data_IF_824350201251
#
_entry.id   IF_824350201251
#
_cell.length_a   1.000
_cell.length_b   1.000
_cell.length_c   1.000
_cell.angle_alpha   90.00
_cell.angle_beta   90.00
_cell.angle_gamma   90.00
#
_symmetry.space_group_name_H-M   'P 1'
#
loop_
_entity.id
_entity.type
_entity.pdbx_description
1 polymer ?
#
# COMPACT_ATOMS: atom_id res chain seq x y z
N UNK A 1 -9.23 -2.62 -28.05
CA UNK A 1 -8.34 -2.30 -27.59
C UNK A 1 -6.92 -2.98 -26.99
N UNK A 2 -5.83 -2.78 -27.58
CA UNK A 2 -4.61 -3.30 -26.56
C UNK A 2 -3.81 -1.94 -26.32
N UNK A 3 -3.56 -2.24 -25.37
CA UNK A 3 -2.54 -1.13 -24.61
C UNK A 3 -1.20 -1.93 -24.23
N UNK A 4 -0.23 -1.14 -24.70
CA UNK A 4 1.24 -1.58 -24.55
C UNK A 4 1.66 -1.30 -23.34
N UNK A 5 2.26 -1.89 -22.62
CA UNK A 5 2.62 -2.26 -21.31
C UNK A 5 3.92 -0.96 -21.38
N UNK A 6 3.59 -0.04 -19.62
CA UNK A 6 4.64 0.91 -19.65
C UNK A 6 5.02 0.70 -17.78
N UNK A 7 6.52 -0.06 -18.28
CA UNK A 7 7.26 -0.30 -17.05
C UNK A 7 7.53 0.59 -15.99
N UNK A 8 7.57 2.04 -16.61
CA UNK A 8 8.39 3.01 -15.60
C UNK A 8 7.22 3.82 -15.29
N UNK A 9 6.25 3.43 -15.96
CA UNK A 9 4.78 3.82 -14.92
C UNK A 9 4.52 3.02 -13.73
N UNK A 10 4.76 1.69 -14.52
CA UNK A 10 4.34 0.82 -12.75
C UNK A 10 5.64 0.83 -12.05
N UNK A 11 6.72 0.94 -12.06
CA UNK A 11 7.74 0.93 -11.36
C UNK A 11 7.88 2.32 -10.72
N UNK A 12 7.26 3.05 -11.15
CA UNK A 12 6.98 5.06 -9.87
C UNK A 12 6.07 4.46 -8.82
N UNK A 13 4.69 4.04 -9.37
CA UNK A 13 3.86 4.06 -9.06
C UNK A 13 3.49 3.26 -7.30
N UNK A 14 4.19 2.01 -7.91
CA UNK A 14 4.86 0.72 -6.91
C UNK A 14 5.74 1.66 -5.75
N UNK A 15 6.55 2.44 -6.55
CA UNK A 15 7.29 2.94 -5.21
C UNK A 15 6.46 4.07 -4.21
N UNK A 16 5.45 4.81 -4.80
CA UNK A 16 4.90 5.32 -3.84
C UNK A 16 3.84 4.64 -3.55
N UNK A 17 3.21 3.34 -3.93
CA UNK A 17 2.56 2.81 -2.72
C UNK A 17 3.09 1.50 -1.75
N UNK A 18 4.63 1.60 -1.78
CA UNK A 18 5.29 1.06 -1.08
C UNK A 18 5.86 2.33 -0.04
N UNK A 19 6.13 3.59 -0.03
CA UNK A 19 6.49 4.23 0.77
C UNK A 19 4.79 4.60 1.43
N UNK A 20 3.82 4.31 1.26
CA UNK A 20 2.73 4.57 2.05
C UNK A 20 2.74 3.54 2.61
N UNK A 21 3.09 2.22 2.48
CA UNK A 21 2.79 0.93 3.54
C UNK A 21 3.84 1.16 4.62
N UNK A 22 5.51 1.62 4.27
CA UNK A 22 6.55 1.93 5.34
C UNK A 22 6.05 3.33 6.31
N UNK A 23 4.75 3.87 5.73
CA UNK A 23 4.17 4.81 6.63
C UNK A 23 3.23 4.20 7.52
N UNK A 24 2.78 3.58 7.06
CA UNK A 24 1.92 2.50 8.41
C UNK A 24 3.17 1.48 9.47
N UNK A 25 3.88 0.78 8.75
CA UNK A 25 5.07 0.01 9.66
C UNK A 25 6.34 0.02 8.93
N UNK A 26 7.60 0.25 9.35
CA UNK A 26 8.68 -0.60 9.22
C UNK A 26 8.80 -2.19 8.75
N UNK A 27 8.22 -2.51 9.27
CA UNK A 27 7.96 -4.20 9.35
C UNK A 27 7.11 -4.54 7.61
N UNK A 28 7.61 -4.33 6.60
CA UNK A 28 7.20 -4.12 5.17
C UNK A 28 8.32 -5.64 4.44
N UNK A 29 7.54 -6.56 4.16
CA UNK A 29 8.37 -7.74 2.80
C UNK A 29 7.83 -6.93 1.61
N UNK A 30 8.50 -6.72 0.48
CA UNK A 30 8.26 -6.65 -0.75
C UNK A 30 8.14 -8.22 -1.52
N UNK A 31 6.68 -8.38 -1.83
CA UNK A 31 6.99 -9.70 -2.70
C UNK A 31 6.75 -9.61 -4.18
N UNK A 32 6.16 -8.52 -4.45
CA UNK A 32 6.20 -8.13 -6.17
C UNK A 32 6.55 -6.19 -5.96
N UNK A 33 5.57 -5.49 -7.37
CA UNK A 33 6.04 -4.19 -7.50
C UNK A 33 4.59 -3.49 -6.64
N UNK A 34 3.81 -4.36 -6.54
CA UNK A 34 2.44 -3.85 -6.05
C UNK A 34 1.97 -4.47 -4.88
N UNK A 35 3.09 -5.94 -4.49
CA UNK A 35 2.38 -6.81 -2.88
C UNK A 35 3.45 -6.66 -2.31
N UNK A 36 2.76 -6.78 -1.29
CA UNK A 36 4.05 -6.77 0.02
C UNK A 36 2.75 -7.63 1.20
N UNK A 37 3.87 -8.01 2.47
CA UNK A 37 3.50 -8.03 3.97
C UNK A 37 3.40 -7.36 4.67
N UNK A 38 2.92 -6.76 5.87
CA UNK A 38 3.07 -6.13 6.92
C UNK A 38 2.48 -6.49 7.79
N UNK A 39 3.62 -6.26 8.73
CA UNK A 39 3.50 -6.75 10.35
C UNK A 39 2.75 -5.21 10.99
N UNK A 40 1.51 -5.69 11.13
CA UNK A 40 0.50 -4.15 11.79
C UNK A 40 0.44 -4.70 13.34
N UNK A 41 1.09 -5.60 13.93
CA UNK A 41 0.87 -5.93 15.40
C UNK A 41 1.20 -4.92 16.18
N UNK A 42 0.78 -4.64 16.94
CA UNK A 42 1.34 -3.55 18.58
C UNK A 42 1.50 -2.48 17.62
N UNK A 43 0.92 -1.73 16.81
CA UNK A 43 1.05 -0.76 16.00
C UNK A 43 -0.64 0.38 16.49
N UNK A 44 -1.85 -0.23 17.09
CA UNK A 44 -3.05 -0.16 17.53
C UNK A 44 -2.36 1.14 18.29
N UNK A 45 -1.69 1.65 19.10
CA UNK A 45 -1.31 2.95 19.93
C UNK A 45 -0.89 3.65 18.92
N UNK A 46 -0.07 3.40 18.16
CA UNK A 46 0.43 4.46 16.81
C UNK A 46 -0.54 5.04 16.29
N UNK A 47 -1.31 4.42 15.61
CA UNK A 47 -2.43 4.31 14.76
C UNK A 47 -3.70 5.16 15.55
N UNK A 48 -4.03 4.72 16.94
CA UNK A 48 -5.62 4.66 17.53
C UNK A 48 -6.50 4.18 16.79
N UNK A 49 -6.27 2.73 16.27
CA UNK A 49 -7.21 2.06 15.60
C UNK A 49 -6.90 0.87 15.37
N UNK A 50 -7.43 -0.12 15.30
CA UNK A 50 -7.48 -1.73 14.83
C UNK A 50 -6.73 -1.94 13.76
N UNK A 51 -5.73 -2.46 12.81
CA UNK A 51 -5.00 -2.77 11.96
C UNK A 51 -6.20 -2.73 11.01
N UNK A 52 -7.22 -3.65 11.08
CA UNK A 52 -8.18 -3.47 9.84
C UNK A 52 -8.49 -2.37 9.44
N UNK A 53 -8.95 -1.13 9.94
CA UNK A 53 -9.11 0.46 10.33
C UNK A 53 -8.35 0.84 9.21
N UNK A 54 -6.90 0.82 10.16
CA UNK A 54 -5.45 1.12 9.22
C UNK A 54 -5.52 0.93 7.97
N UNK A 55 -5.75 -0.82 7.28
CA UNK A 55 -5.71 -0.72 6.24
C UNK A 55 -6.94 -0.68 5.33
N UNK A 56 -8.05 -0.03 5.87
CA UNK A 56 -9.16 0.17 5.00
C UNK A 56 -8.83 1.98 5.07
N UNK A 57 -8.45 2.38 5.77
CA UNK A 57 -7.76 4.02 5.31
C UNK A 57 -7.12 4.02 4.31
N UNK A 58 -6.23 3.28 4.59
CA UNK A 58 -4.71 3.13 3.63
C UNK A 58 -5.21 2.59 2.42
N UNK A 59 -5.99 1.75 1.90
CA UNK A 59 -6.97 1.78 0.57
C UNK A 59 -7.78 2.93 0.13
N UNK A 60 -8.34 3.35 0.83
CA UNK A 60 -9.25 5.30 0.50
C UNK A 60 -7.67 5.89 0.57
N UNK A 61 -6.88 6.04 0.91
CA UNK A 61 -6.13 6.88 0.63
C UNK A 61 -5.40 7.27 -1.01
N UNK A 62 -4.60 5.16 -0.90
CA UNK A 62 -4.14 4.79 -2.35
C UNK A 62 -5.12 5.60 -3.08
N UNK A 63 -6.49 5.31 -3.49
CA UNK A 63 -6.80 5.55 -4.41
C UNK A 63 -7.58 7.35 -4.52
N UNK A 64 -7.47 7.71 -3.34
CA UNK A 64 -7.07 9.20 -3.45
C UNK A 64 -5.77 10.05 -4.19
N UNK A 65 -4.89 8.96 -3.48
CA UNK A 65 -3.84 9.91 -3.63
C UNK A 65 -3.27 9.65 -5.12
N UNK A 66 -3.17 8.19 -5.67
CA UNK A 66 -2.38 7.50 -6.41
C UNK A 66 -3.62 7.52 -7.88
N UNK A 67 -4.91 7.19 -7.24
CA UNK A 67 -5.97 7.15 -8.07
C UNK A 67 -6.17 5.51 -8.74
N UNK A 68 -5.34 4.86 -8.12
CA UNK A 68 -5.65 3.04 -7.97
C UNK A 68 -6.03 2.76 -6.73
N UNK A 69 -6.97 1.52 -6.78
CA UNK A 69 -7.52 0.30 -5.98
C UNK A 69 -6.41 -0.32 -5.14
N UNK A 70 -6.82 -1.03 -3.95
CA UNK A 70 -5.38 -1.88 -3.34
C UNK A 70 -6.65 -2.88 -2.64
N UNK A 71 -6.56 -3.83 -2.59
CA UNK A 71 -6.64 -5.12 -1.41
C UNK A 71 -5.93 -5.77 -0.44
N UNK A 72 -6.27 -5.97 0.17
CA UNK A 72 -5.94 -6.39 1.85
C UNK A 72 -6.52 -7.57 2.20
N UNK A 73 -5.45 -8.94 2.91
CA UNK A 73 -5.99 -10.11 2.88
C UNK A 73 -5.14 -10.42 4.29
#
# INVERSE_FOLDING_TARGET
VVIPPNMEKYVGVGRQVRALMLALTPQVEPLSIDEAFLDLAGTERLHGMPPALVLARFAQTVEKELGITVSAG
#
